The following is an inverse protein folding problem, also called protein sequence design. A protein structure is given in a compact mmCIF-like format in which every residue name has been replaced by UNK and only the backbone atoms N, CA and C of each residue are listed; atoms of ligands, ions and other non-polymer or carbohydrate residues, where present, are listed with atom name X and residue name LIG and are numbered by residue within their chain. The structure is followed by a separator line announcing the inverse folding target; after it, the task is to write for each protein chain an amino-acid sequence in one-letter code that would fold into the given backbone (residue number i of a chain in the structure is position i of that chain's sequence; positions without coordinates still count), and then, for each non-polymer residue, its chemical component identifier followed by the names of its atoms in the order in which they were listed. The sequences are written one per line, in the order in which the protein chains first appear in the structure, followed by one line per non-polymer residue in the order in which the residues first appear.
data_IF_057949011315
#
_entry.id   IF_057949011315
#
_cell.length_a   1.000
_cell.length_b   1.000
_cell.length_c   1.000
_cell.angle_alpha   90.00
_cell.angle_beta   90.00
_cell.angle_gamma   90.00
#
_symmetry.space_group_name_H-M   'P 1'
#
loop_
_entity.id
_entity.type
_entity.pdbx_description
1 polymer ?
#
# COMPACT_ATOMS: atom_id res chain seq x y z
N UNK A 1 -7.12 10.70 32.30
CA UNK A 1 -7.72 9.67 31.39
C UNK A 1 -6.52 8.88 30.71
N UNK A 2 -6.56 7.47 31.02
CA UNK A 2 -5.98 6.70 30.52
C UNK A 2 -5.16 7.07 29.00
N UNK A 3 -3.95 7.03 28.07
CA UNK A 3 -3.29 7.41 26.71
C UNK A 3 -4.18 6.26 25.79
N UNK A 4 -4.47 5.38 26.82
CA UNK A 4 -5.43 4.16 26.02
C UNK A 4 -6.39 4.38 25.44
N UNK A 5 -7.07 4.15 26.67
CA UNK A 5 -8.56 4.60 26.45
C UNK A 5 -9.07 6.16 25.74
N UNK A 6 -8.15 7.25 25.73
CA UNK A 6 -8.11 8.18 24.96
C UNK A 6 -8.01 7.62 23.30
N UNK A 7 -6.97 7.24 22.86
CA UNK A 7 -6.78 7.03 21.50
C UNK A 7 -8.27 6.06 21.43
N UNK A 8 -8.55 4.97 22.17
CA UNK A 8 -9.83 4.19 21.92
C UNK A 8 -10.68 5.39 21.03
N UNK A 9 -11.53 6.27 22.15
CA UNK A 9 -12.51 7.03 21.77
C UNK A 9 -11.99 7.70 20.57
N UNK A 10 -10.86 8.43 20.21
CA UNK A 10 -10.98 9.12 18.69
C UNK A 10 -10.82 8.23 17.84
N UNK A 11 -10.42 6.99 18.27
CA UNK A 11 -10.79 5.81 16.98
C UNK A 11 -12.46 5.28 16.99
N UNK A 12 -12.87 5.32 18.25
CA UNK A 12 -14.59 5.20 17.60
C UNK A 12 -15.07 6.14 16.87
N UNK A 13 -14.56 7.07 17.21
CA UNK A 13 -15.57 8.57 16.86
C UNK A 13 -15.17 8.35 15.51
N UNK A 14 -13.26 8.51 14.89
CA UNK A 14 -13.19 8.25 12.94
C UNK A 14 -14.25 7.25 12.57
N UNK A 15 -14.12 5.86 13.30
CA UNK A 15 -15.32 4.58 12.62
C UNK A 15 -16.63 5.25 12.50
N UNK A 16 -17.35 5.98 13.21
CA UNK A 16 -18.97 6.52 12.31
C UNK A 16 -18.34 7.37 11.86
N UNK A 17 -17.47 7.90 10.88
CA UNK A 17 -17.26 8.53 9.75
C UNK A 17 -17.06 8.58 9.00
N UNK A 18 -16.04 6.91 9.44
CA UNK A 18 -15.49 6.64 7.34
C UNK A 18 -16.76 5.33 7.44
N UNK A 19 -16.94 4.84 8.40
CA UNK A 19 -18.32 3.76 7.58
C UNK A 19 -19.78 4.24 7.21
N UNK A 20 -19.47 5.69 7.22
CA UNK A 20 -20.51 6.41 6.61
C UNK A 20 -20.01 6.41 5.07
N UNK A 21 -18.65 6.51 4.56
CA UNK A 21 -18.10 6.32 3.51
C UNK A 21 -17.47 5.34 3.28
N UNK A 22 -18.34 4.02 3.85
CA UNK A 22 -18.20 2.40 3.58
C UNK A 22 -16.68 2.12 3.59
N UNK A 23 -16.21 2.75 4.79
CA UNK A 23 -15.13 1.71 5.01
C UNK A 23 -15.25 1.34 6.61
N UNK A 24 -14.90 -0.03 6.09
CA UNK A 24 -14.82 -1.25 7.43
C UNK A 24 -13.50 -0.95 8.31
N UNK A 25 -13.59 -1.32 9.74
CA UNK A 25 -12.40 -0.80 10.34
C UNK A 25 -12.06 -2.58 11.01
N UNK A 26 -10.44 -2.48 10.53
CA UNK A 26 -9.90 -3.68 11.19
C UNK A 26 -9.14 -3.08 12.40
N UNK A 27 -9.06 -4.15 13.79
CA UNK A 27 -9.01 -3.76 15.10
C UNK A 27 -7.62 -3.07 15.68
N UNK A 28 -7.63 -2.13 16.22
CA UNK A 28 -6.86 -1.56 16.84
C UNK A 28 -6.12 -2.22 17.63
N UNK A 29 -4.66 -2.18 16.79
CA UNK A 29 -3.19 -3.23 17.27
C UNK A 29 -2.77 -2.33 18.28
N UNK A 30 -2.44 -3.05 19.61
CA UNK A 30 -2.36 -2.27 20.91
C UNK A 30 -0.84 -2.33 21.35
N UNK A 31 -0.17 -2.95 20.39
CA UNK A 31 1.34 -3.28 20.76
C UNK A 31 1.64 -2.09 19.52
N UNK A 32 1.08 -1.60 18.73
CA UNK A 32 1.60 -0.48 17.60
C UNK A 32 0.88 0.59 17.49
N UNK A 33 0.04 0.86 18.38
CA UNK A 33 -1.00 2.24 18.75
C UNK A 33 -1.29 2.62 17.03
N UNK A 34 -1.87 1.04 16.36
CA UNK A 34 -2.50 1.68 14.94
C UNK A 34 -3.90 1.23 14.96
N UNK A 35 -4.76 2.12 14.52
CA UNK A 35 -5.88 1.35 13.83
C UNK A 35 -5.84 1.81 12.34
N UNK A 36 -6.67 0.82 11.80
CA UNK A 36 -7.03 0.46 10.32
C UNK A 36 -8.37 0.95 10.04
N UNK A 37 -8.52 1.34 8.63
CA UNK A 37 -9.86 1.35 7.83
C UNK A 37 -9.51 0.89 7.07
N UNK A 38 -10.25 0.26 6.23
CA UNK A 38 -10.29 -0.77 5.28
C UNK A 38 -11.74 -0.58 4.35
N UNK A 39 -11.31 -0.42 2.72
CA UNK A 39 -12.38 -0.53 1.88
C UNK A 39 -12.00 -1.36 0.51
N UNK A 40 -12.96 -2.60 0.02
CA UNK A 40 -12.46 -3.36 -0.91
C UNK A 40 -13.34 -3.05 -2.17
N UNK A 41 -13.30 -2.25 -3.06
CA UNK A 41 -14.11 -2.32 -4.40
C UNK A 41 -13.44 -2.34 -4.97
N UNK A 42 -13.44 -3.59 -5.96
CA UNK A 42 -13.15 -3.87 -7.69
C UNK A 42 -11.39 -4.37 -7.69
N UNK A 43 -11.39 -5.38 -6.38
CA UNK A 43 -10.43 -5.93 -6.14
C UNK A 43 -8.97 -5.41 -5.89
N UNK A 44 -9.70 -3.93 -5.55
CA UNK A 44 -8.47 -3.33 -4.62
C UNK A 44 -8.71 -3.01 -3.39
N UNK A 45 -7.93 -3.34 -2.07
CA UNK A 45 -8.47 -2.67 -0.88
C UNK A 45 -7.62 -1.45 -0.48
N UNK A 46 -8.30 -0.21 -0.54
CA UNK A 46 -7.94 0.72 0.20
C UNK A 46 -7.65 1.15 1.30
N UNK A 47 -6.83 1.48 2.26
CA UNK A 47 -6.62 1.18 3.61
C UNK A 47 -6.28 2.59 3.75
N UNK A 48 -6.69 3.53 5.15
CA UNK A 48 -6.28 4.38 6.37
C UNK A 48 -5.37 3.97 7.05
N UNK A 49 -4.36 3.91 7.61
CA UNK A 49 -3.94 3.36 9.15
C UNK A 49 -3.52 4.84 9.42
N UNK A 50 -3.78 4.56 10.87
CA UNK A 50 -3.74 6.06 12.10
C UNK A 50 -2.75 5.19 13.01
N UNK A 51 -1.38 5.79 12.90
CA UNK A 51 -0.94 5.29 14.02
C UNK A 51 -0.65 6.48 14.81
N UNK A 52 -0.89 6.42 16.29
CA UNK A 52 -0.40 7.61 17.34
C UNK A 52 1.25 6.72 18.46
N UNK A 53 1.27 7.77 19.31
CA UNK A 53 2.81 7.80 19.82
C UNK A 53 2.71 6.82 20.76
N UNK A 54 3.43 6.57 21.80
CA UNK A 54 2.89 5.22 22.54
C UNK A 54 3.06 5.93 23.82
N UNK A 55 3.06 7.64 24.02
CA UNK A 55 3.17 8.30 25.16
C UNK A 55 2.00 9.25 25.41
N UNK A 56 1.74 9.45 23.89
CA UNK A 56 0.55 10.35 23.62
C UNK A 56 0.07 10.39 22.81
N UNK A 57 -1.55 10.91 23.00
CA UNK A 57 -2.57 11.18 22.31
C UNK A 57 -2.51 11.84 20.85
N UNK A 58 -0.74 11.98 20.31
CA UNK A 58 -0.26 13.07 19.21
C UNK A 58 -0.40 11.30 18.09
N UNK A 59 -0.83 11.72 16.93
CA UNK A 59 0.01 11.05 15.70
C UNK A 59 1.26 11.13 15.36
N UNK A 60 1.58 9.67 14.98
CA UNK A 60 3.04 9.46 14.60
C UNK A 60 2.82 9.39 12.61
N UNK A 61 1.89 8.47 12.67
CA UNK A 61 1.62 8.46 11.19
C UNK A 61 0.15 8.46 11.20
N UNK A 62 -0.31 9.23 9.63
CA UNK A 62 -1.79 9.09 9.18
C UNK A 62 -1.37 9.16 7.71
N UNK A 63 -1.87 7.82 7.16
CA UNK A 63 -1.54 7.32 5.72
C UNK A 63 -2.67 6.65 4.94
N UNK A 64 -2.80 6.55 3.62
CA UNK A 64 -3.75 6.14 2.85
C UNK A 64 -2.21 5.15 2.11
N UNK A 65 -3.19 3.71 2.13
CA UNK A 65 -2.59 2.66 0.80
C UNK A 65 -3.73 2.15 0.47
N UNK A 66 -3.35 1.61 -0.99
CA UNK A 66 -3.78 1.04 -2.01
C UNK A 66 -3.23 -0.51 -1.82
N UNK A 67 -3.94 -1.48 -1.86
CA UNK A 67 -3.56 -3.21 -1.61
C UNK A 67 -4.29 -3.46 -2.81
N UNK A 68 -3.67 -4.49 -4.04
CA UNK A 68 -4.63 -5.49 -4.71
C UNK A 68 -4.19 -6.91 -4.02
N UNK A 69 -5.32 -7.40 -3.47
CA UNK A 69 -5.32 -8.73 -2.82
C UNK A 69 -4.80 -10.10 -3.58
N UNK A 70 -5.05 -9.86 -5.17
CA UNK A 70 -5.22 -10.66 -6.74
C UNK A 70 -3.86 -10.54 -6.54
N UNK A 71 -2.67 -9.82 -6.52
CA UNK A 71 -1.75 -9.25 -6.86
C UNK A 71 -0.73 -9.93 -5.57
N UNK A 72 -1.14 -9.76 -4.19
CA UNK A 72 -0.72 -10.28 -3.31
C UNK A 72 -1.24 -11.82 -2.58
N UNK A 73 -2.13 -12.17 -3.02
CA UNK A 73 -2.62 -13.79 -3.21
C UNK A 73 -1.22 -14.33 -4.23
N UNK A 74 -1.39 -13.65 -5.31
CA UNK A 74 -0.04 -14.26 -6.40
C UNK A 74 0.88 -14.77 -5.75
N UNK A 75 1.93 -13.36 -5.35
CA UNK A 75 3.16 -12.70 -4.41
C UNK A 75 3.37 -13.95 -3.41
N UNK A 76 2.18 -14.20 -2.95
CA UNK A 76 2.34 -15.14 -1.59
C UNK A 76 2.55 -16.40 -2.24
N UNK A 77 2.54 -17.03 -3.23
CA UNK A 77 2.80 -18.16 -3.72
C UNK A 77 4.25 -18.41 -3.61
N UNK A 78 5.65 -17.23 -4.31
CA UNK A 78 6.27 -17.18 -4.42
C UNK A 78 7.33 -16.73 -3.67
N UNK A 79 7.09 -16.00 -2.62
CA UNK A 79 7.67 -15.36 -1.65
C UNK A 79 6.41 -15.40 -0.37
N UNK A 80 7.27 -15.44 1.17
CA UNK A 80 6.43 -15.24 2.44
C UNK A 80 6.67 -13.75 2.46
N UNK A 81 4.94 -13.12 2.61
CA UNK A 81 4.85 -12.16 2.27
C UNK A 81 4.90 -11.33 4.09
N UNK A 82 4.99 -12.49 4.76
CA UNK A 82 5.02 -12.02 6.23
C UNK A 82 6.21 -11.67 6.81
N UNK A 83 6.76 -12.47 6.53
CA UNK A 83 8.32 -12.11 6.73
C UNK A 83 8.86 -11.33 5.92
N UNK A 84 8.61 -11.38 4.78
CA UNK A 84 9.71 -9.83 3.90
C UNK A 84 8.92 -9.00 3.50
N UNK A 85 7.23 -8.39 4.22
CA UNK A 85 6.86 -7.82 4.22
C UNK A 85 5.99 -6.89 2.80
N UNK A 86 5.78 -8.05 2.21
CA UNK A 86 6.36 -7.33 1.02
C UNK A 86 4.64 -7.24 0.33
N UNK A 87 3.75 -6.53 0.58
CA UNK A 87 2.47 -6.59 -0.14
C UNK A 87 2.75 -4.90 -1.12
N UNK A 88 1.96 -5.54 -2.23
CA UNK A 88 1.62 -4.80 -3.20
C UNK A 88 0.76 -3.46 -2.50
N UNK A 89 1.44 -2.44 -1.97
CA UNK A 89 0.86 -1.32 -2.02
C UNK A 89 1.32 -0.24 -2.34
N UNK A 90 0.47 1.13 -2.73
CA UNK A 90 1.11 1.98 -3.25
C UNK A 90 0.52 2.99 -2.41
N UNK A 91 1.83 3.49 -1.95
CA UNK A 91 1.85 4.93 -0.87
C UNK A 91 1.73 6.18 -1.52
N UNK A 92 0.56 6.84 -0.84
CA UNK A 92 1.09 8.42 -1.09
C UNK A 92 2.25 8.92 -0.52
N UNK A 93 2.77 8.90 -1.42
CA UNK A 93 4.50 9.73 -1.47
C UNK A 93 4.37 10.36 -1.93
N UNK A 94 3.78 11.33 -3.04
CA UNK A 94 3.86 12.38 -4.06
C UNK A 94 3.65 13.24 -2.83
N UNK A 95 2.60 13.47 -1.51
CA UNK A 95 2.89 14.52 -0.43
C UNK A 95 3.59 14.69 0.44
N UNK A 96 4.42 13.72 0.83
CA UNK A 96 5.54 13.82 1.88
C UNK A 96 5.86 14.49 3.07
N UNK A 97 5.87 16.14 2.28
CA UNK A 97 6.15 17.22 2.94
C UNK A 97 4.48 18.14 3.84
N UNK A 98 3.49 17.51 2.39
CA UNK A 98 2.29 17.95 3.05
C UNK A 98 1.57 17.40 3.89
N UNK A 99 1.95 15.73 4.00
CA UNK A 99 1.45 14.67 5.23
C UNK A 99 2.31 15.10 6.66
N UNK A 100 3.88 15.37 6.11
CA UNK A 100 4.39 15.91 7.86
C UNK A 100 4.08 16.80 8.27
N UNK A 101 3.89 17.91 7.53
CA UNK A 101 3.51 19.32 8.05
C UNK A 101 1.82 19.34 8.50
N UNK A 102 0.95 18.13 7.97
CA UNK A 102 -0.44 18.07 7.98
C UNK A 102 -0.10 17.69 9.54
N UNK A 103 0.83 16.71 10.09
CA UNK A 103 0.73 15.88 11.17
C UNK A 103 1.34 16.44 12.19
N UNK A 104 2.07 17.56 12.01
CA UNK A 104 2.15 18.33 13.16
C UNK A 104 1.53 19.40 13.28
N UNK A 105 0.55 19.75 12.76
CA UNK A 105 -0.49 20.74 12.84
C UNK A 105 -1.52 19.88 13.44
N UNK A 106 -1.74 18.73 13.16
CA UNK A 106 -2.72 17.75 14.21
C UNK A 106 -2.39 17.79 15.73
N UNK A 107 -0.78 17.86 15.60
CA UNK A 107 -0.39 17.28 16.99
C UNK A 107 -0.35 18.74 17.77
N UNK A 108 -0.46 19.67 17.11
CA UNK A 108 -0.45 20.81 18.06
C UNK A 108 -2.02 20.72 18.01
N UNK A 109 -3.16 20.61 17.64
CA UNK A 109 -4.18 20.42 18.01
C UNK A 109 -4.98 19.85 19.13
N UNK A 110 -4.20 18.58 18.73
CA UNK A 110 -4.09 17.09 19.52
C UNK A 110 -3.88 17.43 21.33
N UNK A 111 -2.95 18.78 21.34
CA UNK A 111 -2.66 19.62 22.78
C UNK A 111 -3.39 20.30 23.30
N UNK A 112 -4.14 21.01 22.86
CA UNK A 112 -5.46 21.40 23.54
C UNK A 112 -6.98 20.73 23.98
N UNK A 113 -6.71 19.46 24.22
CA UNK A 113 -7.94 18.55 25.03
C UNK A 113 -9.07 18.21 24.17
N UNK A 114 -9.14 19.54 23.28
CA UNK A 114 -10.82 19.23 22.33
C UNK A 114 -10.72 18.03 21.81
N UNK A 115 -11.24 17.01 22.29
CA UNK A 115 -11.31 15.75 21.47
C UNK A 115 -12.00 16.02 20.09
N UNK A 116 -13.59 16.87 20.39
CA UNK A 116 -14.27 16.88 19.24
C UNK A 116 -13.28 17.00 18.11
N UNK A 117 -12.84 18.32 18.28
CA UNK A 117 -12.02 19.33 17.66
C UNK A 117 -11.04 18.39 16.95
N UNK A 118 -10.17 17.78 17.51
CA UNK A 118 -8.85 16.58 16.86
C UNK A 118 -9.50 15.64 16.26
N UNK A 119 -10.40 15.18 16.57
CA UNK A 119 -11.32 14.64 15.72
C UNK A 119 -11.57 14.62 13.77
N UNK A 120 -12.19 15.90 14.41
CA UNK A 120 -12.47 17.10 12.72
C UNK A 120 -11.41 17.10 12.23
N UNK A 121 -10.55 17.31 12.55
CA UNK A 121 -9.23 17.88 12.55
C UNK A 121 -8.44 16.82 11.62
N UNK A 122 -8.71 15.58 12.01
CA UNK A 122 -8.15 13.81 11.22
C UNK A 122 -8.94 14.09 10.41
N UNK A 123 -9.93 14.00 10.23
CA UNK A 123 -11.09 13.75 9.22
C UNK A 123 -11.11 14.61 8.25
N UNK A 124 -10.42 15.89 8.15
CA UNK A 124 -10.26 17.57 7.42
C UNK A 124 -8.82 16.48 6.88
N UNK A 125 -7.75 16.19 7.03
CA UNK A 125 -6.49 15.94 6.64
C UNK A 125 -7.08 14.65 5.42
N UNK A 126 -7.74 13.67 6.39
CA UNK A 126 -7.96 12.40 5.72
C UNK A 126 -8.67 12.87 4.39
N UNK A 127 -10.21 13.81 4.11
CA UNK A 127 -10.77 14.30 3.14
C UNK A 127 -9.95 15.30 1.77
N UNK A 128 -8.87 15.72 2.52
CA UNK A 128 -8.33 16.82 1.45
C UNK A 128 -7.09 15.67 1.02
N UNK A 129 -6.41 15.09 1.65
CA UNK A 129 -5.25 14.31 1.24
C UNK A 129 -5.40 12.56 0.77
N UNK A 130 -5.75 12.07 1.89
CA UNK A 130 -6.27 10.48 1.29
C UNK A 130 -7.32 10.34 0.70
N UNK A 131 -8.07 10.60 0.78
CA UNK A 131 -9.43 10.69 -0.16
C UNK A 131 -8.84 10.78 -1.36
N UNK A 132 -9.09 12.09 -1.48
CA UNK A 132 -8.32 12.18 -3.21
C UNK A 132 -7.12 11.64 -4.15
N UNK A 133 -6.16 11.05 -3.00
CA UNK A 133 -5.73 10.12 -3.58
C UNK A 133 -6.32 8.94 -3.79
N UNK A 134 -6.88 8.46 -2.85
CA UNK A 134 -7.74 6.78 -3.79
C UNK A 134 -8.48 7.13 -4.57
N UNK A 135 -9.05 8.53 -5.58
CA UNK A 135 -9.79 8.73 -6.11
C UNK A 135 -8.97 8.83 -7.59
N UNK A 136 -7.48 8.55 -7.55
CA UNK A 136 -6.43 8.42 -8.71
C UNK A 136 -6.68 7.00 -8.98
N UNK A 137 -7.48 6.44 -8.05
CA UNK A 137 -6.69 4.45 -8.24
C UNK A 137 -8.16 4.14 -7.98
N UNK A 138 -9.32 4.48 -8.98
CA UNK A 138 -10.64 3.89 -8.61
C UNK A 138 -10.61 2.32 -8.90
N UNK A 139 -9.84 1.37 -9.77
CA UNK A 139 -9.93 -0.09 -9.76
C UNK A 139 -8.37 0.05 -10.65
N UNK A 140 -8.56 -1.35 -10.84
CA UNK A 140 -7.26 -1.89 -11.01
C UNK A 140 -6.73 -1.61 -12.44
N UNK A 141 -7.42 -1.22 -13.41
CA UNK A 141 -6.91 -0.81 -14.65
C UNK A 141 -6.25 0.86 -14.68
N UNK A 142 -6.90 1.82 -13.63
CA UNK A 142 -6.33 2.83 -13.27
C UNK A 142 -4.86 2.56 -12.63
N UNK A 143 -5.23 1.77 -11.83
CA UNK A 143 -3.45 1.41 -10.87
C UNK A 143 -2.43 0.82 -11.89
N UNK A 144 -2.88 0.07 -13.24
CA UNK A 144 -1.31 -0.26 -13.97
C UNK A 144 -2.14 0.65 -14.94
N UNK A 145 -2.33 1.61 -15.64
CA UNK A 145 -2.03 2.25 -16.29
C UNK A 145 -1.24 3.54 -15.53
N UNK A 146 -1.54 3.95 -14.48
CA UNK A 146 -0.53 4.72 -13.81
C UNK A 146 0.95 4.22 -13.64
N UNK A 147 0.95 3.12 -13.09
CA UNK A 147 2.24 2.44 -12.91
C UNK A 147 2.52 2.66 -14.48
N UNK A 148 2.53 2.16 -15.65
CA UNK A 148 2.92 2.23 -16.76
C UNK A 148 3.49 3.56 -17.53
N UNK A 149 3.02 4.40 -16.66
CA UNK A 149 3.57 5.67 -17.05
C UNK A 149 4.84 5.99 -16.16
N UNK A 150 5.24 5.46 -14.92
CA UNK A 150 6.26 6.03 -14.16
C UNK A 150 7.78 5.12 -14.91
N UNK A 151 8.80 5.86 -14.88
CA UNK A 151 10.33 4.85 -14.91
C UNK A 151 10.22 4.03 -14.32
N UNK A 152 11.67 2.97 -14.03
CA UNK A 152 11.87 1.83 -13.42
C UNK A 152 12.25 2.79 -12.02
N UNK A 153 12.97 4.31 -11.94
CA UNK A 153 13.40 4.83 -10.84
C UNK A 153 11.92 5.02 -10.15
N UNK A 154 10.83 5.73 -10.75
CA UNK A 154 9.69 6.01 -9.80
C UNK A 154 9.05 5.13 -9.94
N UNK A 155 8.49 3.81 -10.37
CA UNK A 155 8.05 3.22 -9.82
C UNK A 155 8.47 2.11 -8.53
N UNK A 156 9.78 2.21 -8.06
CA UNK A 156 10.20 1.56 -6.98
C UNK A 156 9.80 2.50 -6.01
N UNK A 157 9.80 3.52 -6.08
CA UNK A 157 9.47 5.01 -5.05
C UNK A 157 7.66 4.96 -4.53
N UNK A 158 6.85 3.96 -5.75
CA UNK A 158 5.78 4.18 -5.35
C UNK A 158 4.92 2.64 -4.99
N UNK A 159 5.93 1.68 -5.34
CA UNK A 159 5.96 0.41 -5.22
C UNK A 159 7.04 -0.47 -4.79
N UNK A 160 7.22 -0.82 -3.54
CA UNK A 160 8.01 -0.75 -2.68
C UNK A 160 8.35 -2.50 -2.92
N UNK A 161 9.36 -2.89 -2.38
CA UNK A 161 10.26 -4.40 -2.11
C UNK A 161 10.14 -4.80 -3.71
N UNK A 162 9.57 -5.99 -3.48
CA UNK A 162 9.64 -7.09 -4.47
C UNK A 162 9.39 -6.24 -6.30
N UNK A 163 9.31 -5.27 -6.51
CA UNK A 163 9.06 -4.17 -7.50
C UNK A 163 8.74 -4.84 -8.54
N UNK A 164 9.63 -5.36 -9.18
CA UNK A 164 9.62 -6.48 -10.36
C UNK A 164 8.76 -7.10 -10.38
N UNK A 165 8.14 -8.16 -9.44
CA UNK A 165 7.16 -9.22 -9.37
C UNK A 165 6.10 -8.56 -9.59
N UNK A 166 5.87 -7.91 -8.57
CA UNK A 166 4.51 -7.36 -8.71
C UNK A 166 4.23 -6.33 -9.78
N UNK A 167 5.19 -6.04 -10.64
CA UNK A 167 4.33 -4.79 -11.99
C UNK A 167 4.27 -6.24 -12.90
N UNK A 168 5.22 -7.53 -13.04
CA UNK A 168 4.82 -8.21 -13.67
C UNK A 168 3.28 -8.88 -13.75
N UNK A 169 3.18 -9.48 -12.33
CA UNK A 169 1.42 -9.70 -12.05
C UNK A 169 0.70 -8.54 -11.95
N UNK A 170 0.99 -7.15 -12.14
CA UNK A 170 -0.27 -6.44 -12.65
C UNK A 170 -0.37 -6.05 -13.99
N UNK A 171 0.73 -6.57 -14.72
CA UNK A 171 0.62 -6.48 -16.25
C UNK A 171 -0.18 -7.63 -16.85
N UNK A 172 0.15 -9.38 -16.15
CA UNK A 172 -0.66 -10.04 -16.58
C UNK A 172 -2.01 -9.98 -16.06
N UNK A 173 -2.07 -9.85 -15.22
CA UNK A 173 -3.86 -9.38 -14.63
C UNK A 173 -4.49 -8.11 -15.30
N UNK A 174 -3.72 -7.91 -16.40
CA UNK A 174 -4.35 -6.48 -16.78
C UNK A 174 -4.42 -6.80 -18.40
N UNK A 175 -3.87 -7.82 -18.76
CA UNK A 175 -3.69 -8.21 -20.39
C UNK A 175 -2.92 -7.21 -20.81
N UNK A 176 -1.89 -6.44 -20.24
CA UNK A 176 -0.95 -4.91 -20.45
C UNK A 176 -0.34 -5.84 -21.91
N UNK A 177 -0.07 -5.09 -23.06
CA UNK A 177 0.72 -5.40 -23.74
C UNK A 177 2.47 -5.13 -23.79
N UNK A 178 2.51 -4.31 -22.91
CA UNK A 178 4.02 -4.25 -21.99
C UNK A 178 4.44 -5.58 -21.57
N UNK A 179 3.44 -6.50 -21.05
CA UNK A 179 4.13 -7.45 -19.85
C UNK A 179 5.14 -8.96 -20.80
N UNK A 180 5.03 -8.75 -22.00
CA UNK A 180 6.30 -9.89 -22.75
C UNK A 180 7.87 -8.65 -23.12
N UNK A 181 7.48 -7.58 -23.51
CA UNK A 181 8.61 -6.18 -23.47
C UNK A 181 9.01 -6.44 -21.81
N UNK A 182 8.63 -6.06 -20.57
CA UNK A 182 9.11 -6.12 -19.33
C UNK A 182 9.80 -6.92 -19.15
N UNK A 183 8.61 -8.61 -19.12
CA UNK A 183 9.75 -9.89 -18.75
C UNK A 183 11.14 -10.10 -19.78
N UNK A 184 10.97 -10.02 -20.86
CA UNK A 184 12.53 -9.88 -21.70
C UNK A 184 12.98 -9.15 -21.10
N UNK A 185 13.34 -7.74 -20.76
CA UNK A 185 14.09 -7.11 -20.40
C UNK A 185 14.63 -7.48 -18.48
N UNK A 186 13.63 -7.75 -18.20
CA UNK A 186 14.01 -8.53 -16.24
C UNK A 186 14.61 -9.85 -16.55
N UNK A 187 14.33 -10.72 -17.54
CA UNK A 187 15.17 -11.75 -17.91
C UNK A 187 16.45 -11.53 -18.18
N UNK A 188 16.65 -11.13 -19.26
CA UNK A 188 18.25 -10.29 -19.60
C UNK A 188 18.91 -9.55 -18.03
N UNK A 189 18.29 -8.95 -17.22
CA UNK A 189 18.99 -8.29 -16.22
C UNK A 189 19.56 -9.38 -15.25
N UNK A 190 18.34 -10.09 -15.08
CA UNK A 190 18.29 -11.69 -14.09
C UNK A 190 20.18 -12.12 -14.35
N UNK A 191 20.30 -12.22 -15.66
CA UNK A 191 20.77 -13.45 -16.64
C UNK A 191 21.94 -13.04 -16.26
N UNK A 192 22.16 -11.58 -16.72
CA UNK A 192 23.61 -10.49 -15.97
C UNK A 192 23.87 -10.35 -15.06
N UNK A 193 22.76 -10.87 -13.87
CA UNK A 193 23.43 -10.85 -11.95
C UNK A 193 23.88 -12.08 -11.94
N UNK A 194 23.19 -12.98 -11.98
CA UNK A 194 23.67 -14.66 -11.95
C UNK A 194 25.04 -14.70 -12.58
N UNK A 195 25.64 -13.94 -13.75
CA UNK A 195 26.80 -14.14 -14.44
C UNK A 195 27.83 -13.42 -13.09
N UNK A 196 27.41 -12.46 -12.81
CA UNK A 196 28.14 -11.64 -11.86
C UNK A 196 28.67 -12.20 -10.81
N UNK A 197 27.70 -12.74 -10.10
CA UNK A 197 27.29 -14.01 -8.54
C UNK A 197 26.08 -14.53 -8.64
N UNK A 198 26.58 -15.95 -9.17
CA UNK A 198 25.99 -16.85 -9.15
C UNK A 198 24.65 -17.24 -7.81
N UNK A 199 25.79 -17.52 -6.65
CA UNK A 199 25.11 -17.73 -5.58
C UNK A 199 24.11 -16.62 -4.87
N UNK A 200 24.69 -15.83 -4.89
CA UNK A 200 23.80 -14.80 -4.40
C UNK A 200 22.37 -14.10 -5.25
N UNK A 201 22.70 -14.37 -6.89
CA UNK A 201 20.97 -13.79 -7.68
C UNK A 201 20.78 -15.29 -8.08
N UNK A 202 21.40 -16.92 -8.11
CA UNK A 202 20.13 -17.84 -8.52
C UNK A 202 18.75 -17.81 -7.93
N UNK A 203 18.89 -17.86 -6.35
CA UNK A 203 17.13 -18.12 -5.93
C UNK A 203 16.31 -17.22 -6.03
N UNK A 204 17.19 -15.75 -6.57
CA UNK A 204 15.76 -14.54 -7.11
C UNK A 204 15.68 -14.74 -8.54
N UNK A 205 16.30 -15.35 -9.16
CA UNK A 205 15.74 -15.73 -10.75
C UNK A 205 14.97 -16.80 -10.92
N UNK A 206 15.43 -17.90 -9.96
CA UNK A 206 14.57 -18.88 -10.10
C UNK A 206 13.04 -18.61 -9.53
N UNK A 207 13.19 -17.58 -8.99
CA UNK A 207 11.82 -17.31 -8.31
C UNK A 207 11.08 -16.65 -9.21
N UNK A 208 11.79 -15.42 -10.20
CA UNK A 208 11.34 -15.24 -11.62
C UNK A 208 10.89 -15.55 -12.08
N UNK A 209 11.22 -16.54 -12.65
CA UNK A 209 11.49 -18.00 -13.36
C UNK A 209 9.42 -18.56 -13.31
N UNK A 210 9.53 -19.03 -11.65
CA UNK A 210 8.87 -19.44 -11.49
C UNK A 210 7.59 -18.61 -11.59
N UNK A 211 7.31 -17.56 -11.44
CA UNK A 211 6.59 -16.30 -11.34
C UNK A 211 5.86 -16.68 -12.89
N UNK A 212 7.25 -16.49 -13.83
CA UNK A 212 6.81 -15.99 -15.16
C UNK A 212 5.87 -16.95 -15.56
N UNK A 213 6.61 -18.96 -15.38
CA UNK A 213 5.29 -20.03 -15.79
C UNK A 213 4.18 -20.23 -15.62
N UNK A 214 3.69 -19.59 -13.68
CA UNK A 214 2.72 -19.44 -13.50
C UNK A 214 1.65 -18.53 -14.03
N UNK A 215 2.55 -17.16 -14.35
CA UNK A 215 1.24 -16.29 -15.27
C UNK A 215 1.29 -16.88 -16.47
N UNK A 216 1.96 -17.52 -16.87
CA UNK A 216 1.45 -18.29 -18.85
C UNK A 216 0.91 -19.20 -18.31
N UNK A 217 1.18 -19.58 -17.74
CA UNK A 217 -0.18 -21.04 -17.32
C UNK A 217 -1.67 -20.66 -17.44
N UNK A 218 -1.56 -19.65 -16.79
CA UNK A 218 -2.93 -19.50 -16.14
C UNK A 218 -3.46 -18.36 -16.61
N UNK A 219 -2.50 -17.97 -17.98
CA UNK A 219 -3.05 -17.09 -19.00
C UNK A 219 -3.71 -17.83 -20.28
N UNK A 220 -4.02 -18.83 -20.45
CA UNK A 220 -4.44 -20.23 -21.36
C UNK A 220 -5.84 -20.02 -20.47
N UNK A 221 -6.22 -19.29 -19.63
CA UNK A 221 -7.74 -19.27 -18.90
C UNK A 221 -8.63 -17.81 -19.93
N UNK A 222 -8.30 -17.02 -20.93
CA UNK A 222 -8.77 -16.04 -21.31
C UNK A 222 -8.68 -15.79 -22.84
N UNK A 223 -10.05 -16.64 -23.36
CA UNK A 223 -10.27 -16.29 -24.58
C UNK A 223 -10.37 -14.87 -24.97
#
# INVERSE_FOLDING_TARGET
MDIISTQKQISSKLKIHLERLGFETEEYSPHFHTVQFFQTRNKITKYISLQFYNDSNGILQLRGFISSDEVNHILGKFIDLKVNKEYCTIKDFGQKQTISDGIENLNRIGKEKDLDQYVLAILGHIKSIILPFFDMFPDFGALNEFINKLSEREYTDWVHGQSTLKRLILLSLTNDSKYFEYKEFKEQEYVSFVNTNESMWRPYYETFQSLVNYLESESNRFP
#
